data_IF_932096741525
#
_entry.id   IF_932096741525
#
_cell.length_a   1.000
_cell.length_b   1.000
_cell.length_c   1.000
_cell.angle_alpha   90.00
_cell.angle_beta   90.00
_cell.angle_gamma   90.00
#
_symmetry.space_group_name_H-M   'P 1'
#
loop_
_entity.id
_entity.type
_entity.pdbx_description
1 polymer ?
#
# COMPACT_ATOMS: atom_id res chain seq x y z
N UNK A 1 13.30 -0.15 33.45
CA UNK A 1 13.27 -1.39 32.32
C UNK A 1 12.23 -0.48 30.94
N UNK A 2 12.82 -0.86 29.66
CA UNK A 2 11.68 -0.47 28.36
C UNK A 2 11.01 -1.58 28.43
N UNK A 3 9.65 -0.88 28.37
CA UNK A 3 8.49 -2.12 27.95
C UNK A 3 8.82 -2.67 26.11
N UNK A 4 8.94 -3.81 25.97
CA UNK A 4 9.13 -4.33 24.59
C UNK A 4 7.39 -4.12 23.84
N UNK A 5 7.85 -2.84 22.85
CA UNK A 5 6.33 -2.90 22.53
C UNK A 5 6.01 -3.77 21.64
N UNK A 6 5.47 -4.53 21.60
CA UNK A 6 5.24 -5.97 20.07
C UNK A 6 4.21 -4.88 19.08
N UNK A 7 4.74 -4.27 18.43
CA UNK A 7 4.10 -3.92 17.22
C UNK A 7 2.95 -4.46 16.88
N UNK A 8 2.07 -3.91 16.50
CA UNK A 8 0.57 -4.23 15.86
C UNK A 8 0.25 -4.17 13.99
N UNK A 9 0.73 -5.15 13.25
CA UNK A 9 0.17 -4.87 11.94
C UNK A 9 -0.86 -3.84 11.87
N UNK A 10 -0.73 -3.13 10.93
CA UNK A 10 -2.15 -1.90 10.90
C UNK A 10 -3.00 -2.84 9.83
N UNK A 11 -2.67 -3.61 8.63
CA UNK A 11 -3.07 -4.56 7.87
C UNK A 11 -4.00 -5.71 8.55
N UNK A 12 -3.56 -6.34 9.48
CA UNK A 12 -4.39 -7.64 10.10
C UNK A 12 -5.00 -7.37 11.12
N UNK A 13 -4.03 -6.76 12.27
CA UNK A 13 -4.45 -6.45 13.73
C UNK A 13 -3.88 -7.11 14.67
N UNK A 14 -2.82 -7.97 14.41
CA UNK A 14 -1.83 -9.09 14.88
C UNK A 14 -0.70 -8.22 15.33
N UNK A 15 -0.41 -8.84 16.28
CA UNK A 15 1.22 -8.22 16.81
C UNK A 15 2.04 -9.08 15.72
N UNK A 16 3.15 -8.25 15.13
CA UNK A 16 4.22 -8.67 14.40
C UNK A 16 5.14 -9.58 15.14
N UNK A 17 5.38 -10.59 15.01
CA UNK A 17 6.80 -11.65 15.57
C UNK A 17 7.75 -11.01 15.42
N UNK A 18 8.44 -11.12 17.14
CA UNK A 18 9.64 -10.58 17.55
C UNK A 18 10.69 -10.08 16.39
N UNK A 19 11.22 -11.30 16.03
CA UNK A 19 12.27 -12.21 14.93
C UNK A 19 11.76 -11.51 13.09
N UNK A 20 10.55 -11.28 12.95
CA UNK A 20 9.89 -11.14 11.82
C UNK A 20 10.15 -9.88 10.98
N UNK A 21 11.17 -9.53 10.01
CA UNK A 21 11.39 -8.47 9.52
C UNK A 21 10.03 -7.97 9.27
N UNK A 22 9.94 -6.25 9.74
CA UNK A 22 8.97 -5.21 9.52
C UNK A 22 9.10 -4.19 8.63
N UNK A 23 8.11 -3.18 8.71
CA UNK A 23 8.44 -1.98 8.15
C UNK A 23 7.59 -1.04 9.59
N UNK A 24 8.28 0.27 9.87
CA UNK A 24 7.91 0.79 10.16
C UNK A 24 7.57 2.55 9.41
N UNK A 25 6.78 2.70 9.53
CA UNK A 25 6.32 4.21 8.83
C UNK A 25 5.97 5.22 9.38
N UNK A 26 7.01 6.72 9.49
CA UNK A 26 6.32 7.83 10.68
C UNK A 26 5.76 8.37 9.47
N UNK A 27 4.54 9.24 9.97
CA UNK A 27 3.54 10.08 9.59
C UNK A 27 3.65 11.12 10.51
N UNK A 28 3.14 12.34 9.91
CA UNK A 28 2.26 13.54 10.78
C UNK A 28 1.85 13.29 11.67
N UNK A 29 2.26 12.93 13.03
CA UNK A 29 1.49 12.84 13.95
C UNK A 29 1.27 10.96 14.53
N UNK A 30 1.26 10.17 13.46
CA UNK A 30 1.29 8.69 13.75
C UNK A 30 2.50 7.77 13.57
N UNK A 31 2.64 6.67 13.86
CA UNK A 31 3.32 5.79 13.17
C UNK A 31 2.84 4.43 12.96
N UNK A 32 2.85 3.87 12.44
CA UNK A 32 2.62 3.05 11.48
C UNK A 32 3.81 1.53 11.74
N UNK A 33 3.02 0.42 11.81
CA UNK A 33 3.40 -0.90 11.87
C UNK A 33 3.05 -1.85 10.60
N UNK A 34 3.82 -2.22 10.08
CA UNK A 34 3.32 -3.50 8.49
C UNK A 34 4.53 -4.62 8.77
N UNK A 35 3.89 -5.70 8.97
CA UNK A 35 4.91 -6.86 8.30
C UNK A 35 5.14 -7.05 6.68
N UNK A 36 6.37 -7.73 7.05
CA UNK A 36 6.85 -7.30 5.84
C UNK A 36 5.94 -7.78 4.11
N UNK A 37 4.83 -8.96 4.37
CA UNK A 37 4.13 -9.84 3.32
C UNK A 37 2.92 -8.99 3.16
N UNK A 38 2.42 -8.17 4.32
CA UNK A 38 1.36 -7.17 4.30
C UNK A 38 1.79 -5.57 3.43
N UNK A 39 2.99 -5.27 3.93
CA UNK A 39 3.65 -4.01 2.88
C UNK A 39 3.81 -4.77 1.83
N UNK A 40 4.49 -5.61 0.66
CA UNK A 40 4.25 -6.24 -0.07
C UNK A 40 3.11 -6.10 -0.96
N UNK A 41 1.79 -6.58 -0.50
CA UNK A 41 0.80 -6.76 -0.51
C UNK A 41 0.08 -5.44 -0.78
N UNK A 42 0.34 -4.39 -0.14
CA UNK A 42 -0.33 -3.26 -0.22
C UNK A 42 0.32 -1.95 -1.71
N UNK A 43 1.77 -2.71 -1.46
CA UNK A 43 2.30 -2.01 -2.39
C UNK A 43 2.11 -2.46 -4.44
N UNK A 44 1.67 -4.13 -4.08
CA UNK A 44 0.97 -4.32 -5.28
C UNK A 44 -0.48 -4.05 -5.71
N UNK A 45 -1.23 -4.08 -4.06
CA UNK A 45 -2.49 -3.11 -5.17
C UNK A 45 -2.68 -1.83 -5.19
N UNK A 46 -1.71 -1.11 -4.43
CA UNK A 46 -1.30 0.30 -5.23
C UNK A 46 -1.32 0.69 -6.47
N UNK A 47 -0.29 -0.70 -7.23
CA UNK A 47 0.18 -0.63 -8.61
C UNK A 47 -0.85 -1.33 -9.46
N UNK A 48 -1.81 -2.38 -8.90
CA UNK A 48 -2.68 -2.26 -9.61
C UNK A 48 -4.15 -1.08 -10.01
N UNK A 49 -3.78 -0.65 -8.80
CA UNK A 49 -4.96 0.65 -8.95
C UNK A 49 -4.99 1.83 -9.70
N UNK A 50 -3.59 1.54 -10.16
CA UNK A 50 -3.11 2.81 -11.13
C UNK A 50 -3.03 2.32 -12.32
N UNK A 51 -3.41 0.85 -13.13
CA UNK A 51 -3.55 0.66 -14.00
C UNK A 51 -4.78 0.65 -14.50
N UNK A 52 -5.71 0.60 -13.57
CA UNK A 52 -7.23 0.63 -13.99
C UNK A 52 -8.23 2.31 -14.40
N UNK A 53 -6.89 2.70 -13.84
CA UNK A 53 -7.30 4.67 -13.76
C UNK A 53 -6.37 4.94 -15.22
N UNK A 54 -5.46 4.69 -15.10
CA UNK A 54 -4.42 4.86 -16.54
C UNK A 54 -5.04 4.89 -18.10
N UNK A 55 -5.69 3.27 -17.44
CA UNK A 55 -6.02 2.83 -19.34
C UNK A 55 -7.45 3.80 -19.77
N UNK A 56 -8.28 4.18 -18.82
CA UNK A 56 -9.55 4.93 -19.17
C UNK A 56 -9.08 6.52 -19.95
N UNK A 57 -8.03 7.27 -19.70
CA UNK A 57 -7.38 8.63 -20.50
C UNK A 57 -6.69 8.34 -21.78
N UNK A 58 -6.38 6.73 -22.09
CA UNK A 58 -6.15 6.56 -23.73
C UNK A 58 -7.19 6.52 -24.52
N UNK A 59 -8.13 5.47 -24.19
CA UNK A 59 -9.43 5.47 -24.90
C UNK A 59 -10.37 6.39 -25.76
N UNK A 60 -10.80 7.75 -25.10
CA UNK A 60 -11.23 8.81 -25.24
C UNK A 60 -10.58 9.39 -26.55
N UNK A 61 -9.63 9.47 -27.17
CA UNK A 61 -8.86 10.51 -28.31
C UNK A 61 -9.19 9.69 -29.49
N UNK A 62 -9.49 8.08 -29.93
CA UNK A 62 -9.24 7.49 -31.63
C UNK A 62 -11.19 7.71 -31.51
N UNK A 63 -11.89 8.20 -30.27
CA UNK A 63 -13.04 8.54 -31.09
C UNK A 63 -14.08 9.12 -32.10
N UNK A 64 -12.48 10.80 -31.78
CA UNK A 64 -13.11 12.08 -32.18
C UNK A 64 -12.56 11.74 -33.58
N UNK A 65 -11.79 11.51 -33.73
CA UNK A 65 -11.03 11.28 -35.10
C UNK A 65 -11.49 11.17 -36.41
N UNK A 66 -12.58 10.33 -36.39
CA UNK A 66 -13.36 9.45 -37.46
C UNK A 66 -14.38 10.36 -38.44
N UNK A 67 -14.65 11.22 -37.74
CA UNK A 67 -15.85 12.32 -37.94
C UNK A 67 -15.66 13.40 -38.61
N UNK A 68 -14.72 13.38 -39.48
CA UNK A 68 -14.48 14.91 -40.38
C UNK A 68 -14.59 14.07 -41.55
#
# INVERSE_FOLDING_TARGET
MRARVNPTCERRGRPIKQDGNFLKAHFVGRTAYWDWRCFQALMLESQSARTSKGEQCKSNTAASIAAK
#
